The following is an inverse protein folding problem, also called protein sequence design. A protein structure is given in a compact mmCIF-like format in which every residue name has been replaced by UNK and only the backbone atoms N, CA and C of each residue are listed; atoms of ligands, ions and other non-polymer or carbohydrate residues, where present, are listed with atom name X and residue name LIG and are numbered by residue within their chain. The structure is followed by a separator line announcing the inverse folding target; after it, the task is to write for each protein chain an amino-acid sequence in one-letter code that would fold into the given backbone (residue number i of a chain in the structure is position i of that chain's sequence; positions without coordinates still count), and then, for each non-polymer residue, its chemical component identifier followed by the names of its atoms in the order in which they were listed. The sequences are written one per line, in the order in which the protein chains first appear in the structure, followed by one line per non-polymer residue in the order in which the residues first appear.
data_IF_775889984017
#
_entry.id   IF_775889984017
#
_cell.length_a   1.000
_cell.length_b   1.000
_cell.length_c   1.000
_cell.angle_alpha   90.00
_cell.angle_beta   90.00
_cell.angle_gamma   90.00
#
_symmetry.space_group_name_H-M   'P 1'
#
loop_
_entity.id
_entity.type
_entity.pdbx_description
1 polymer ?
#
# COMPACT_ATOMS: atom_id res chain seq x y z
N UNK A 1 6.61 5.89 -1.67
CA UNK A 1 5.73 4.84 -2.12
C UNK A 1 5.45 4.60 -0.52
N UNK A 2 4.18 4.13 -0.08
CA UNK A 2 3.49 4.14 0.67
C UNK A 2 2.06 3.72 0.07
N UNK A 3 1.44 3.10 1.51
CA UNK A 3 -0.53 3.03 1.08
C UNK A 3 -0.99 3.22 2.31
N UNK A 4 -1.55 4.31 1.54
CA UNK A 4 -2.76 5.98 2.00
C UNK A 4 -1.66 6.63 2.87
N UNK A 5 -0.69 7.20 1.87
CA UNK A 5 0.50 7.60 2.60
C UNK A 5 0.27 9.43 3.23
N UNK A 6 -1.01 9.78 2.61
CA UNK A 6 -1.82 11.25 2.88
C UNK A 6 -1.80 11.22 4.33
N UNK A 7 -2.26 10.57 4.57
CA UNK A 7 -2.53 10.32 6.25
C UNK A 7 -1.39 10.60 7.27
N UNK A 8 0.11 9.61 6.97
CA UNK A 8 1.11 10.27 7.24
C UNK A 8 1.39 11.66 7.15
N UNK A 9 1.38 12.17 6.01
CA UNK A 9 1.58 13.27 5.80
C UNK A 9 1.13 14.53 6.38
N UNK A 10 -0.18 14.20 6.64
CA UNK A 10 -1.46 15.05 7.10
C UNK A 10 -0.47 15.23 8.81
N UNK A 11 -0.53 13.73 9.40
CA UNK A 11 -0.08 13.84 10.97
C UNK A 11 1.22 14.38 10.88
N UNK A 12 2.01 14.15 10.19
CA UNK A 12 3.53 14.79 10.25
C UNK A 12 3.98 16.02 9.81
N UNK A 13 2.45 16.98 9.33
CA UNK A 13 2.80 17.92 8.20
C UNK A 13 3.87 18.62 7.35
N UNK A 14 4.00 17.37 6.55
CA UNK A 14 4.37 17.02 5.49
C UNK A 14 4.12 17.71 3.79
N UNK A 15 4.15 18.23 3.18
CA UNK A 15 3.78 18.49 2.15
C UNK A 15 4.49 18.04 1.10
N UNK A 16 4.51 16.58 0.24
CA UNK A 16 5.33 15.88 -1.07
C UNK A 16 4.82 16.11 -2.46
N UNK A 17 5.04 16.21 -3.33
CA UNK A 17 4.65 16.14 -4.51
C UNK A 17 3.70 14.96 -5.27
N UNK A 18 3.19 15.14 -5.60
CA UNK A 18 1.86 14.28 -6.26
C UNK A 18 2.78 13.60 -7.08
N UNK A 19 3.50 13.85 -8.00
CA UNK A 19 3.74 13.06 -8.98
C UNK A 19 4.92 12.46 -8.71
N UNK A 20 6.13 12.50 -7.34
CA UNK A 20 6.82 11.74 -6.58
C UNK A 20 5.94 10.64 -5.54
N UNK A 21 5.06 10.49 -5.86
CA UNK A 21 4.31 9.88 -4.68
C UNK A 21 3.47 8.52 -5.42
N UNK A 22 3.98 7.57 -4.41
CA UNK A 22 3.25 6.22 -5.10
C UNK A 22 2.78 5.58 -4.48
N UNK A 23 1.33 5.67 -4.17
CA UNK A 23 0.34 4.80 -3.08
C UNK A 23 -0.67 3.69 -3.76
N UNK A 24 0.09 2.64 -3.41
CA UNK A 24 -0.45 1.68 -3.27
C UNK A 24 -1.99 1.22 -2.77
N UNK A 25 -2.27 2.48 -1.99
CA UNK A 25 -4.14 2.01 -1.82
C UNK A 25 -5.10 2.50 -2.72
N UNK A 26 -4.56 3.65 -3.61
CA UNK A 26 -5.30 4.29 -4.76
C UNK A 26 -5.20 4.03 -6.48
N UNK A 27 -4.15 3.48 -6.44
CA UNK A 27 -3.38 2.83 -7.58
C UNK A 27 -4.37 1.53 -8.35
N UNK A 28 -5.24 1.71 -9.18
CA UNK A 28 -6.10 1.18 -9.46
C UNK A 28 -5.52 -0.17 -10.61
N UNK A 29 -3.97 0.05 -10.93
CA UNK A 29 -3.55 -1.41 -11.72
C UNK A 29 -3.25 -2.05 -10.24
N UNK A 30 -2.59 -1.92 -8.91
CA UNK A 30 -2.67 -2.75 -7.86
C UNK A 30 -3.75 -3.33 -7.16
N UNK A 31 -4.90 -2.61 -7.50
CA UNK A 31 -6.18 -3.68 -7.14
C UNK A 31 -6.75 -4.61 -8.20
N UNK A 32 -6.22 -3.95 -9.55
CA UNK A 32 -6.50 -5.31 -10.67
C UNK A 32 -5.78 -6.55 -10.38
N UNK A 33 -4.10 -6.09 -10.20
CA UNK A 33 -3.52 -7.27 -10.50
C UNK A 33 -4.19 -8.68 -9.16
N UNK A 34 -4.19 -7.29 -7.94
CA UNK A 34 -4.59 -8.42 -7.07
C UNK A 34 -6.02 -9.05 -6.71
N UNK A 35 -6.64 -8.87 -7.93
CA UNK A 35 -7.78 -9.35 -8.45
C UNK A 35 -9.22 -8.59 -7.83
N UNK A 36 -8.69 -7.40 -7.11
CA UNK A 36 -9.95 -6.67 -6.30
C UNK A 36 -10.70 -5.50 -7.34
N UNK A 37 -11.73 -5.09 -7.06
CA UNK A 37 -12.41 -4.10 -7.76
C UNK A 37 -11.85 -2.91 -7.99
N UNK A 38 -11.82 -1.84 -8.57
CA UNK A 38 -11.34 0.08 -8.93
C UNK A 38 -11.80 0.54 -7.87
N UNK A 39 -13.24 0.35 -7.33
CA UNK A 39 -13.78 1.35 -6.60
C UNK A 39 -13.26 1.01 -5.02
N UNK A 40 -12.97 -0.56 -4.81
CA UNK A 40 -12.76 -1.35 -3.27
C UNK A 40 -11.75 -0.25 -2.72
N UNK A 41 -12.21 0.09 -1.43
CA UNK A 41 -10.88 0.32 -0.66
C UNK A 41 -10.28 -0.87 0.12
N UNK A 42 -9.27 -1.38 -0.19
CA UNK A 42 -8.18 -2.63 0.15
C UNK A 42 -7.38 -2.13 1.16
N UNK A 43 -7.34 -2.74 2.13
CA UNK A 43 -6.18 -2.69 3.17
C UNK A 43 -5.07 -3.55 2.68
N UNK A 44 -3.62 -3.26 3.39
CA UNK A 44 -2.60 -3.76 2.88
C UNK A 44 -2.55 -4.89 3.28
N UNK A 45 -3.28 -5.50 3.94
CA UNK A 45 -3.05 -6.64 4.54
C UNK A 45 -3.76 -7.60 3.54
N UNK A 46 -4.39 -7.06 3.03
CA UNK A 46 -5.53 -7.76 1.94
C UNK A 46 -4.80 -8.03 0.89
N UNK A 47 -4.01 -6.89 0.37
CA UNK A 47 -3.16 -6.63 -0.89
C UNK A 47 -1.77 -7.76 -0.48
N UNK A 48 -1.07 -7.84 1.01
CA UNK A 48 -0.36 -8.27 1.07
C UNK A 48 -0.44 -10.26 0.80
N UNK A 49 -2.35 -10.68 1.08
CA UNK A 49 -2.37 -11.77 0.93
C UNK A 49 -2.71 -12.29 -0.45
N UNK A 50 -3.13 -11.25 -1.50
CA UNK A 50 -3.62 -11.59 -2.56
C UNK A 50 -2.46 -11.52 -3.45
N UNK A 51 -1.36 -10.42 -2.97
CA UNK A 51 -0.17 -10.43 -3.98
C UNK A 51 0.85 -10.71 -3.82
N UNK A 52 1.34 -11.67 -2.79
CA UNK A 52 2.68 -11.68 -1.75
C UNK A 52 2.37 -12.64 -1.32
N UNK A 53 1.24 -13.69 -0.97
CA UNK A 53 0.59 -14.60 -0.03
C UNK A 53 1.23 -14.72 1.58
N UNK A 54 1.23 -13.34 1.84
CA UNK A 54 2.05 -13.11 3.71
C UNK A 54 0.70 -12.41 4.05
N UNK A 55 0.76 -12.68 5.22
CA UNK A 55 -0.26 -12.67 6.63
C UNK A 55 0.39 -12.04 7.16
N UNK A 56 0.18 -10.31 7.09
CA UNK A 56 0.48 -9.22 7.96
C UNK A 56 -0.05 -8.94 9.27
N UNK A 57 0.46 -8.02 10.16
CA UNK A 57 -0.47 -7.32 11.14
C UNK A 57 -1.27 -8.44 11.82
N UNK A 58 -0.55 -9.44 12.40
CA UNK A 58 -1.53 -10.71 12.97
C UNK A 58 -1.62 -10.76 14.45
N UNK A 59 -0.87 -9.73 14.80
CA UNK A 59 -0.76 -9.55 16.31
C UNK A 59 -1.15 -8.30 16.58
N UNK A 60 -0.13 -7.30 16.38
CA UNK A 60 0.31 -5.81 16.32
C UNK A 60 0.40 -5.18 14.77
N UNK A 61 0.77 -3.92 15.17
CA UNK A 61 0.81 -3.33 13.55
C UNK A 61 2.65 -2.82 14.11
N UNK A 62 3.11 -3.34 13.01
CA UNK A 62 4.66 -2.67 12.64
C UNK A 62 4.89 -2.16 11.97
N UNK A 63 5.60 -0.60 11.79
CA UNK A 63 5.18 0.55 10.95
C UNK A 63 6.82 0.08 9.53
N UNK A 64 7.15 -1.10 10.43
CA UNK A 64 8.50 -1.29 9.14
C UNK A 64 8.41 -2.75 8.28
N UNK A 65 7.51 -3.55 9.09
CA UNK A 65 6.96 -4.73 8.57
C UNK A 65 5.55 -4.17 7.11
N UNK A 66 5.12 -2.95 7.70
CA UNK A 66 3.84 -2.27 6.50
C UNK A 66 4.90 -1.92 5.16
N UNK A 67 5.72 -1.15 5.82
CA UNK A 67 6.82 -0.12 4.89
C UNK A 67 7.24 -1.16 4.11
N UNK A 68 8.14 -2.04 4.31
CA UNK A 68 8.69 -2.87 3.70
C UNK A 68 7.83 -4.08 3.12
N UNK A 69 6.23 -4.52 3.25
CA UNK A 69 5.28 -4.69 2.53
C UNK A 69 5.02 -3.97 1.55
N UNK A 70 4.38 -2.92 1.39
CA UNK A 70 4.60 -1.98 0.67
C UNK A 70 5.01 -1.45 -0.53
N UNK A 71 6.29 -1.55 -0.29
CA UNK A 71 7.68 -1.84 -1.27
C UNK A 71 7.28 -3.06 -2.15
N UNK A 72 7.36 -4.19 -1.28
CA UNK A 72 7.19 -5.47 -2.19
C UNK A 72 6.47 -5.54 -2.76
N UNK A 73 4.73 -4.98 -2.54
CA UNK A 73 3.69 -4.92 -3.52
C UNK A 73 3.96 -3.68 -4.54
N UNK A 74 4.04 -2.40 -4.24
CA UNK A 74 4.59 -1.90 -5.18
C UNK A 74 5.63 -2.40 -6.75
N UNK A 75 6.93 -3.06 -5.84
CA UNK A 75 7.85 -3.46 -6.94
C UNK A 75 7.25 -4.86 -7.57
N UNK A 76 6.18 -5.51 -7.13
CA UNK A 76 5.72 -6.60 -8.08
C UNK A 76 4.61 -6.03 -9.23
N UNK A 77 3.89 -4.72 -8.70
CA UNK A 77 2.97 -4.05 -9.61
C UNK A 77 3.03 -3.71 -10.79
N UNK A 78 4.32 -2.50 -10.47
CA UNK A 78 4.89 -1.09 -11.14
C UNK A 78 6.29 -1.24 -11.91
N UNK A 79 7.60 -2.37 -11.34
CA UNK A 79 8.54 -2.76 -12.00
C UNK A 79 8.20 -3.46 -13.11
#
# INVERSE_FOLDING_TARGET
VGHAIENDFRVLHISHPAILTRDTSTSKYTKFEAGFSDVEQVSLKRLAKALLNLDIQTKAHDSVEDARVTLAVYKLVEA
#
